data_IF_772134110905
#
_entry.id   IF_772134110905
#
_cell.length_a   1.000
_cell.length_b   1.000
_cell.length_c   1.000
_cell.angle_alpha   90.00
_cell.angle_beta   90.00
_cell.angle_gamma   90.00
#
_symmetry.space_group_name_H-M   'P 1'
#
loop_
_entity.id
_entity.type
_entity.pdbx_description
1 polymer ?
#
# COMPACT_ATOMS: atom_id res chain seq x y z
N UNK A 1 25.91 -48.58 -32.37
CA UNK A 1 26.51 -47.98 -31.68
C UNK A 1 25.85 -46.52 -31.16
N UNK A 2 25.92 -45.80 -32.20
CA UNK A 2 25.93 -44.25 -32.26
C UNK A 2 24.41 -43.98 -31.73
N UNK A 3 23.15 -44.47 -32.03
CA UNK A 3 22.05 -44.21 -31.72
C UNK A 3 21.26 -44.79 -30.59
N UNK A 4 22.11 -45.72 -29.86
CA UNK A 4 22.03 -46.01 -28.55
C UNK A 4 22.55 -44.63 -27.03
N UNK A 5 23.80 -44.26 -27.90
CA UNK A 5 24.43 -43.00 -27.12
C UNK A 5 23.53 -41.81 -27.02
N UNK A 6 22.84 -41.88 -27.73
CA UNK A 6 21.87 -40.39 -28.49
C UNK A 6 20.55 -40.65 -27.37
N UNK A 7 20.04 -41.62 -27.20
CA UNK A 7 18.86 -42.14 -26.11
C UNK A 7 19.40 -42.06 -25.19
N UNK A 8 20.70 -42.42 -24.58
CA UNK A 8 21.14 -42.11 -23.26
C UNK A 8 20.88 -41.27 -23.35
N UNK A 9 21.95 -40.80 -23.61
CA UNK A 9 21.77 -38.58 -23.09
C UNK A 9 20.84 -37.92 -22.95
N UNK A 10 19.70 -38.93 -24.07
CA UNK A 10 18.46 -37.86 -23.59
C UNK A 10 17.26 -38.47 -22.59
N UNK A 11 17.49 -39.75 -22.11
CA UNK A 11 17.45 -40.42 -21.00
C UNK A 11 18.28 -39.76 -19.90
N UNK A 12 19.47 -39.18 -19.69
CA UNK A 12 20.09 -38.73 -18.99
C UNK A 12 19.59 -37.31 -18.75
N UNK A 13 19.28 -36.10 -19.90
CA UNK A 13 18.92 -35.36 -19.77
C UNK A 13 16.91 -35.01 -19.26
N UNK A 14 16.17 -36.04 -19.59
CA UNK A 14 15.40 -36.19 -18.94
C UNK A 14 15.35 -36.65 -17.52
N UNK A 15 16.29 -37.50 -16.70
CA UNK A 15 16.17 -37.64 -15.68
C UNK A 15 16.98 -36.58 -14.81
N UNK A 16 17.27 -35.45 -15.37
CA UNK A 16 17.92 -34.20 -14.64
C UNK A 16 16.52 -33.16 -14.68
N UNK A 17 15.30 -33.72 -14.80
CA UNK A 17 14.32 -32.64 -14.19
C UNK A 17 14.10 -32.77 -12.91
N UNK A 18 14.84 -32.15 -12.05
CA UNK A 18 14.70 -31.84 -10.62
C UNK A 18 12.99 -31.70 -10.57
N UNK A 19 12.80 -32.29 -9.93
CA UNK A 19 10.87 -32.28 -9.50
C UNK A 19 11.29 -30.86 -8.95
N UNK A 20 10.60 -29.63 -9.77
CA UNK A 20 10.22 -28.31 -9.64
C UNK A 20 9.07 -28.64 -8.71
N UNK A 21 9.47 -28.53 -7.20
CA UNK A 21 8.20 -28.35 -6.31
C UNK A 21 7.70 -27.15 -6.55
N UNK A 22 6.75 -27.58 -7.30
CA UNK A 22 5.46 -26.22 -7.11
C UNK A 22 5.18 -25.93 -5.94
N UNK A 23 5.00 -25.15 -5.19
CA UNK A 23 4.29 -25.08 -4.04
C UNK A 23 3.08 -23.55 -4.04
N UNK A 24 1.99 -23.97 -4.14
CA UNK A 24 1.06 -22.73 -4.43
C UNK A 24 0.73 -22.91 -2.50
N UNK A 25 0.46 -21.62 -2.35
CA UNK A 25 -0.07 -21.20 -0.70
C UNK A 25 -1.24 -20.10 -1.15
N UNK A 26 -2.10 -20.55 -0.01
CA UNK A 26 -3.54 -19.90 -0.01
C UNK A 26 -3.41 -19.45 1.54
N UNK A 27 -3.18 -18.19 1.23
CA UNK A 27 -3.34 -17.03 1.89
C UNK A 27 -4.10 -15.78 2.08
N UNK A 28 -4.96 -15.38 3.73
CA UNK A 28 -5.61 -14.36 3.81
C UNK A 28 -5.48 -13.63 5.08
N UNK A 29 -6.13 -12.95 4.91
CA UNK A 29 -6.87 -12.13 6.33
C UNK A 29 -8.29 -11.77 6.43
N UNK A 30 -8.69 -12.26 7.24
CA UNK A 30 -10.03 -11.75 7.59
C UNK A 30 -10.38 -11.13 8.84
N UNK A 31 -10.93 -9.68 9.40
CA UNK A 31 -10.67 -8.55 9.88
C UNK A 31 -12.06 -7.77 9.82
N UNK A 32 -12.85 -7.80 11.10
CA UNK A 32 -14.34 -7.31 11.62
C UNK A 32 -13.91 -6.80 12.92
N UNK A 33 -14.86 -5.65 12.98
CA UNK A 33 -15.03 -4.82 14.41
C UNK A 33 -15.88 -3.67 14.31
N UNK A 34 -15.90 -2.82 15.48
CA UNK A 34 -16.79 -1.94 15.68
C UNK A 34 -16.08 -0.93 15.40
N UNK A 35 -16.27 0.58 14.86
CA UNK A 35 -15.98 1.84 14.56
C UNK A 35 -16.77 2.97 14.80
N UNK A 36 -16.22 3.72 15.88
CA UNK A 36 -16.97 4.95 16.07
C UNK A 36 -16.53 6.19 16.22
N UNK A 37 -16.84 6.74 14.89
CA UNK A 37 -16.05 8.38 15.02
C UNK A 37 -17.20 9.18 15.18
N UNK A 38 -16.70 10.67 15.82
CA UNK A 38 -17.45 11.73 16.04
C UNK A 38 -17.94 12.16 15.18
N UNK A 39 -19.83 12.59 15.52
CA UNK A 39 -20.49 13.02 14.31
C UNK A 39 -20.82 11.70 13.40
N UNK A 40 -20.48 10.60 13.76
CA UNK A 40 -21.24 9.45 12.90
C UNK A 40 -21.34 7.98 13.80
N UNK A 41 -22.58 7.31 12.97
CA UNK A 41 -23.07 6.36 14.17
C UNK A 41 -22.10 5.17 14.01
N UNK A 42 -22.10 3.93 14.99
CA UNK A 42 -21.31 2.84 15.03
C UNK A 42 -22.03 2.22 14.08
N UNK A 43 -20.37 1.82 13.43
CA UNK A 43 -20.36 0.83 12.09
C UNK A 43 -19.42 -0.48 12.32
N UNK A 44 -19.86 -1.42 11.37
CA UNK A 44 -18.63 -2.63 11.48
C UNK A 44 -18.26 -2.26 10.42
N UNK A 45 -16.41 -2.22 10.48
CA UNK A 45 -15.50 -2.06 9.74
C UNK A 45 -14.07 -2.60 10.19
N UNK A 46 -12.98 -3.15 9.37
CA UNK A 46 -12.11 -3.23 9.29
C UNK A 46 -10.91 -2.35 9.90
N UNK A 47 -9.80 -3.20 10.81
CA UNK A 47 -8.14 -2.49 11.11
C UNK A 47 -7.88 -2.78 9.58
N UNK A 48 -7.43 -3.96 9.46
CA UNK A 48 -6.13 -4.80 8.44
C UNK A 48 -7.83 -4.64 7.00
N UNK A 49 -6.78 -4.71 5.81
CA UNK A 49 -8.13 -5.12 4.87
C UNK A 49 -8.15 -6.62 4.55
N UNK A 50 -9.24 -6.87 4.53
CA UNK A 50 -9.98 -8.00 4.31
C UNK A 50 -9.18 -8.85 3.11
N UNK A 51 -8.64 -10.16 3.06
CA UNK A 51 -8.22 -10.27 1.52
C UNK A 51 -7.96 -12.04 1.55
N UNK A 52 -8.18 -12.18 0.66
CA UNK A 52 -8.03 -13.94 -0.19
C UNK A 52 -7.00 -13.60 -0.90
N UNK A 53 -5.40 -14.58 -1.11
CA UNK A 53 -4.71 -14.83 -1.84
C UNK A 53 -4.43 -16.04 -2.18
N UNK A 54 -3.26 -15.84 -3.58
CA UNK A 54 -3.09 -17.06 -4.04
C UNK A 54 -1.37 -16.62 -4.25
N UNK A 55 -0.26 -17.35 -3.72
CA UNK A 55 0.79 -17.41 -4.23
C UNK A 55 1.74 -18.70 -4.54
N UNK A 56 2.30 -18.26 -5.87
CA UNK A 56 3.29 -19.52 -5.72
C UNK A 56 4.85 -19.43 -6.42
N UNK A 57 5.53 -20.53 -6.03
CA UNK A 57 6.86 -20.71 -6.18
C UNK A 57 6.89 -21.78 -6.71
N UNK A 58 7.84 -21.53 -7.63
CA UNK A 58 8.46 -22.62 -8.79
C UNK A 58 10.06 -22.92 -8.92
N UNK A 59 10.62 -23.71 -8.28
CA UNK A 59 12.09 -24.00 -8.51
C UNK A 59 12.59 -24.47 -9.85
N UNK A 60 12.88 -23.00 -10.70
CA UNK A 60 13.70 -23.20 -12.22
C UNK A 60 15.04 -24.47 -11.92
N UNK A 61 16.01 -24.42 -10.93
CA UNK A 61 16.85 -24.74 -11.03
C UNK A 61 18.23 -23.17 -10.72
N UNK A 62 19.28 -23.85 -10.60
CA UNK A 62 20.66 -22.76 -10.89
C UNK A 62 20.14 -21.85 -9.66
N UNK A 63 19.34 -21.66 -9.01
CA UNK A 63 19.03 -20.52 -8.06
C UNK A 63 18.08 -19.66 -8.32
N UNK A 64 17.27 -19.60 -9.27
CA UNK A 64 16.62 -19.25 -10.15
C UNK A 64 15.20 -19.98 -9.86
N UNK A 65 13.94 -18.71 -9.52
CA UNK A 65 12.44 -19.31 -9.14
C UNK A 65 11.51 -18.84 -9.91
N UNK A 66 10.82 -19.05 -10.30
CA UNK A 66 9.20 -18.47 -10.81
C UNK A 66 8.32 -18.14 -9.65
N UNK A 67 8.04 -16.98 -9.85
CA UNK A 67 6.91 -16.36 -8.45
C UNK A 67 5.51 -15.89 -9.01
N UNK A 68 4.25 -16.12 -8.46
CA UNK A 68 3.12 -15.40 -9.15
C UNK A 68 2.48 -15.29 -8.11
N UNK A 69 1.44 -14.04 -7.80
CA UNK A 69 1.04 -13.55 -6.87
C UNK A 69 -0.55 -12.95 -7.37
N UNK A 70 -1.81 -13.52 -6.92
CA UNK A 70 -2.88 -13.12 -7.13
C UNK A 70 -3.95 -12.39 -5.37
N UNK A 71 -4.04 -11.39 -5.20
CA UNK A 71 -4.83 -11.24 -4.14
C UNK A 71 -5.84 -10.09 -4.64
N UNK A 72 -7.26 -10.64 -3.87
CA UNK A 72 -8.24 -9.85 -4.06
C UNK A 72 -8.61 -9.63 -2.57
N UNK A 73 -9.35 -8.22 -2.63
CA UNK A 73 -9.75 -7.64 -1.01
C UNK A 73 -11.37 -7.78 -1.11
N UNK A 74 -11.82 -7.94 0.01
CA UNK A 74 -13.76 -8.05 -0.06
C UNK A 74 -13.74 -6.98 1.50
N UNK A 75 -15.32 -6.98 1.41
CA UNK A 75 -16.04 -6.13 3.02
C UNK A 75 -16.03 -7.61 3.45
N UNK A 76 -15.86 -7.72 4.73
CA UNK A 76 -16.17 -8.38 5.36
C UNK A 76 -17.92 -8.32 6.29
N UNK A 77 -18.33 -6.99 6.45
CA UNK A 77 -19.46 -6.09 6.79
C UNK A 77 -20.31 -7.15 5.44
N UNK A 78 -20.66 -6.91 4.25
CA UNK A 78 -21.61 -7.27 3.20
C UNK A 78 -21.10 -8.79 2.34
N UNK A 79 -20.05 -9.05 1.79
CA UNK A 79 -19.06 -9.74 1.45
C UNK A 79 -18.77 -9.17 -0.26
N UNK A 80 -19.15 -8.26 0.14
CA UNK A 80 -18.75 -7.43 -1.44
C UNK A 80 -17.29 -7.32 -1.69
N UNK A 81 -17.05 -7.70 -3.23
CA UNK A 81 -15.11 -7.16 -3.46
C UNK A 81 -15.10 -5.51 -3.28
N UNK A 82 -14.47 -5.29 -2.60
CA UNK A 82 -13.58 -4.07 -2.39
C UNK A 82 -13.61 -3.28 -3.60
N UNK A 83 -14.59 -1.93 -3.60
CA UNK A 83 -14.17 -1.41 -5.31
C UNK A 83 -12.91 -0.95 -4.66
N UNK A 84 -11.98 -0.93 -5.45
CA UNK A 84 -10.54 -0.09 -6.04
C UNK A 84 -11.44 1.46 -6.43
N UNK A 85 -11.10 2.28 -5.54
CA UNK A 85 -11.89 3.64 -5.51
C UNK A 85 -10.42 4.25 -6.19
N UNK A 86 -9.81 3.79 -7.64
CA UNK A 86 -8.16 4.80 -8.10
C UNK A 86 -8.95 6.00 -8.60
N UNK A 87 -8.20 6.88 -8.36
CA UNK A 87 -8.79 8.24 -8.85
C UNK A 87 -8.78 8.31 -9.81
N UNK A 88 -9.62 7.47 -10.63
CA UNK A 88 -9.97 7.49 -12.07
C UNK A 88 -11.66 6.80 -12.19
N UNK A 89 -12.03 6.95 -11.35
CA UNK A 89 -13.45 6.29 -11.81
C UNK A 89 -13.51 4.36 -10.56
N UNK A 90 -14.67 4.25 -10.48
CA UNK A 90 -14.91 2.85 -9.97
C UNK A 90 -14.47 1.93 -11.08
N UNK A 91 -13.22 0.98 -10.24
CA UNK A 91 -12.60 -0.13 -10.92
C UNK A 91 -13.48 -1.19 -10.64
N UNK A 92 -14.15 -2.18 -10.90
CA UNK A 92 -14.37 -3.60 -10.73
C UNK A 92 -13.02 -4.29 -10.89
N UNK A 93 -12.19 -4.56 -10.18
CA UNK A 93 -11.08 -5.06 -10.41
C UNK A 93 -11.42 -6.36 -9.52
N UNK A 94 -11.10 -7.85 -10.69
CA UNK A 94 -11.25 -9.15 -9.48
C UNK A 94 -10.06 -9.18 -8.50
N UNK A 95 -8.86 -9.04 -9.31
CA UNK A 95 -7.57 -8.87 -8.46
C UNK A 95 -7.45 -7.00 -8.20
N UNK A 96 -7.73 -6.73 -7.07
CA UNK A 96 -7.60 -5.42 -6.74
C UNK A 96 -6.53 -5.14 -5.50
N UNK A 97 -5.80 -5.93 -5.30
CA UNK A 97 -4.53 -6.41 -4.53
C UNK A 97 -3.78 -6.39 -5.16
N UNK A 98 -3.47 -7.42 -5.91
CA UNK A 98 -1.76 -8.08 -6.52
C UNK A 98 -2.43 -8.81 -7.62
N UNK A 99 -1.62 -9.15 -8.91
CA UNK A 99 -1.77 -9.68 -9.78
C UNK A 99 -0.85 -9.77 -10.73
N UNK A 100 0.48 -10.85 -10.40
CA UNK A 100 1.93 -10.48 -11.07
C UNK A 100 2.25 -11.79 -10.97
N UNK A 101 3.41 -11.79 -12.30
CA UNK A 101 4.29 -12.90 -12.06
C UNK A 101 5.61 -12.35 -12.49
N UNK A 102 6.75 -13.03 -11.66
CA UNK A 102 8.18 -12.39 -11.58
C UNK A 102 9.21 -13.40 -11.70
N UNK A 103 10.33 -13.68 -11.69
CA UNK A 103 11.15 -14.64 -11.31
C UNK A 103 12.21 -13.66 -10.20
N UNK A 104 13.00 -14.47 -9.57
CA UNK A 104 13.81 -13.99 -8.64
C UNK A 104 15.01 -15.39 -8.50
N UNK A 105 16.15 -14.61 -7.83
CA UNK A 105 17.23 -15.11 -7.60
C UNK A 105 17.90 -14.56 -6.95
N UNK A 106 18.84 -15.76 -6.01
CA UNK A 106 19.32 -14.97 -4.54
C UNK A 106 20.67 -14.29 -4.94
N UNK A 107 20.78 -14.15 -6.31
CA UNK A 107 22.27 -13.29 -6.82
C UNK A 107 21.86 -12.22 -7.00
N UNK A 108 20.64 -11.94 -7.86
CA UNK A 108 20.42 -10.92 -8.46
C UNK A 108 19.16 -9.98 -8.15
N UNK A 109 18.28 -10.52 -6.94
CA UNK A 109 17.13 -10.02 -6.10
C UNK A 109 15.99 -10.60 -6.87
N UNK A 110 15.01 -9.80 -7.44
CA UNK A 110 13.16 -10.64 -8.00
C UNK A 110 13.07 -9.08 -9.37
N UNK A 111 12.23 -9.80 -10.04
CA UNK A 111 11.73 -8.70 -11.12
C UNK A 111 10.19 -9.66 -11.08
N UNK A 112 9.28 -8.36 -10.79
CA UNK A 112 7.96 -8.65 -11.22
C UNK A 112 6.65 -7.95 -12.25
N UNK A 113 6.09 -8.15 -12.90
CA UNK A 113 5.28 -8.30 -13.89
C UNK A 113 4.02 -7.96 -13.35
N UNK A 114 3.13 -6.90 -13.80
CA UNK A 114 1.48 -6.63 -13.57
C UNK A 114 1.10 -5.66 -12.24
N UNK A 115 -0.05 -6.28 -11.82
CA UNK A 115 0.49 -5.68 -10.88
C UNK A 115 0.64 -5.69 -9.76
N UNK A 116 1.70 -4.37 -9.29
CA UNK A 116 2.02 -4.81 -7.80
C UNK A 116 1.66 -3.56 -6.76
N UNK A 117 2.61 -3.93 -5.50
CA UNK A 117 2.60 -2.59 -4.69
C UNK A 117 3.12 -1.22 -4.89
N UNK A 118 2.72 -0.48 -5.08
CA UNK A 118 3.70 0.32 -5.04
C UNK A 118 4.51 0.77 -4.41
N UNK A 119 5.92 0.99 -4.48
CA UNK A 119 6.99 1.11 -3.81
C UNK A 119 6.97 2.15 -2.49
N UNK A 120 6.97 2.88 -2.57
CA UNK A 120 6.81 4.55 -1.82
C UNK A 120 5.64 3.94 -0.57
N UNK A 121 4.68 3.59 -1.02
CA UNK A 121 3.49 3.36 0.07
C UNK A 121 4.03 1.84 0.63
N UNK A 122 4.37 1.05 0.27
CA UNK A 122 4.31 -0.51 0.57
C UNK A 122 5.71 -0.11 1.95
N UNK A 123 7.18 0.42 1.47
CA UNK A 123 8.65 0.58 1.67
C UNK A 123 8.43 1.42 3.32
N UNK A 124 6.83 2.43 3.39
CA UNK A 124 7.24 2.76 4.66
C UNK A 124 6.15 2.85 5.69
N UNK A 125 5.51 1.15 5.00
CA UNK A 125 4.25 0.76 6.30
C UNK A 125 4.98 0.58 7.72
N UNK A 126 6.14 0.05 7.84
CA UNK A 126 7.24 -0.49 8.71
C UNK A 126 7.24 0.68 9.31
N UNK A 127 7.68 2.16 9.08
CA UNK A 127 7.48 3.04 10.19
C UNK A 127 6.28 3.56 9.91
N UNK A 128 5.13 3.25 10.33
CA UNK A 128 3.82 3.43 11.33
C UNK A 128 3.67 2.36 12.08
N UNK A 129 3.43 2.61 13.53
CA UNK A 129 2.96 1.28 14.62
C UNK A 129 1.78 0.87 14.17
N UNK A 130 0.76 1.61 13.39
CA UNK A 130 -0.22 0.81 12.85
C UNK A 130 -0.34 0.47 11.44
N UNK A 131 0.96 0.17 10.75
CA UNK A 131 1.17 -0.02 9.37
C UNK A 131 0.22 0.40 8.62
N UNK A 132 -0.26 1.96 8.27
CA UNK A 132 -0.99 2.42 7.56
C UNK A 132 -2.60 1.95 8.19
N UNK A 133 -3.09 0.67 8.82
CA UNK A 133 -4.46 1.07 9.13
C UNK A 133 -5.31 0.78 10.48
N UNK A 134 -6.91 1.21 9.83
CA UNK A 134 -7.48 1.03 10.96
C UNK A 134 -7.76 2.75 11.36
N UNK A 135 -8.13 2.77 12.24
CA UNK A 135 -8.12 4.63 12.80
C UNK A 135 -7.67 5.09 13.23
N UNK A 136 -6.33 4.18 13.85
CA UNK A 136 -4.62 5.16 14.38
C UNK A 136 -3.63 5.15 13.49
N UNK A 137 -4.17 4.32 12.39
CA UNK A 137 -2.88 4.51 11.09
C UNK A 137 -2.28 5.92 10.72
N UNK A 138 -1.44 6.37 9.90
CA UNK A 138 -0.74 7.40 9.60
C UNK A 138 -2.00 8.43 8.97
N UNK A 139 -2.37 9.10 8.76
CA UNK A 139 -3.05 10.34 8.11
C UNK A 139 -2.57 9.84 6.51
N UNK A 140 -3.78 9.71 5.85
CA UNK A 140 -3.64 9.32 4.27
C UNK A 140 -3.07 10.56 3.25
N UNK A 141 -2.07 10.67 2.78
CA UNK A 141 -1.81 11.52 2.22
C UNK A 141 -2.72 10.59 0.70
N UNK A 142 -3.08 12.18 -0.19
CA UNK A 142 -4.07 11.75 -1.84
C UNK A 142 -3.20 11.04 -2.24
N UNK A 143 -1.97 11.22 -2.41
CA UNK A 143 -1.11 10.33 -3.22
C UNK A 143 -0.76 8.87 -3.45
N UNK A 144 -1.70 8.25 -2.58
CA UNK A 144 -0.97 7.07 -1.72
C UNK A 144 -1.87 6.02 -2.87
N UNK A 145 -1.27 5.67 -3.34
CA UNK A 145 -1.71 4.41 -4.13
C UNK A 145 -0.98 3.29 -3.75
N UNK A 146 -2.16 2.26 -3.55
CA UNK A 146 -1.39 0.76 -3.15
C UNK A 146 -1.05 -0.07 -4.12
N UNK A 147 -1.56 0.07 -5.11
CA UNK A 147 -1.34 -1.05 -6.27
C UNK A 147 -1.66 -0.66 -7.85
N UNK A 148 -0.13 -0.67 -8.62
CA UNK A 148 -0.06 0.18 -9.66
C UNK A 148 0.02 -0.90 -10.67
N UNK A 149 -0.72 -0.70 -12.01
CA UNK A 149 -0.93 -1.42 -13.32
C UNK A 149 0.19 -1.79 -14.22
N UNK A 150 0.31 -2.03 -14.92
CA UNK A 150 1.07 -2.36 -16.00
C UNK A 150 2.78 -1.69 -15.72
N UNK A 151 3.00 -2.30 -14.44
CA UNK A 151 4.53 -2.30 -13.72
C UNK A 151 4.98 -3.29 -13.63
N UNK A 152 6.36 -2.79 -13.68
CA UNK A 152 7.40 -3.50 -13.62
C UNK A 152 8.18 -3.13 -12.86
N UNK A 153 8.73 -3.88 -11.81
CA UNK A 153 9.22 -3.68 -10.31
C UNK A 153 10.53 -4.65 -9.87
N UNK A 154 11.16 -3.98 -9.84
CA UNK A 154 13.05 -4.85 -9.37
C UNK A 154 12.97 -4.88 -7.62
N UNK A 155 13.29 -5.74 -7.13
CA UNK A 155 13.69 -5.48 -5.62
C UNK A 155 14.96 -6.65 -5.46
N UNK A 156 16.52 -5.80 -4.98
CA UNK A 156 17.69 -5.98 -5.09
C UNK A 156 17.79 -7.07 -3.87
N UNK A 157 18.68 -8.07 -3.75
CA UNK A 157 18.94 -9.23 -2.64
C UNK A 157 19.34 -7.61 -1.69
N UNK A 158 19.57 -8.19 -0.45
CA UNK A 158 19.66 -7.91 1.03
C UNK A 158 21.52 -7.89 0.65
N UNK A 159 22.07 -6.86 0.42
CA UNK A 159 24.06 -6.95 0.69
C UNK A 159 24.02 -6.33 1.63
N UNK A 160 24.18 -7.33 3.18
CA UNK A 160 24.44 -6.35 4.62
C UNK A 160 23.63 -5.69 5.22
N UNK A 161 22.73 -5.48 4.99
CA UNK A 161 21.30 -4.56 5.39
C UNK A 161 21.02 -3.44 4.50
N UNK A 162 21.84 -3.55 3.05
CA UNK A 162 21.79 -2.59 1.99
C UNK A 162 20.65 -3.34 1.19
N UNK A 163 19.72 -2.44 0.69
CA UNK A 163 19.08 -3.29 -0.45
C UNK A 163 18.13 -1.55 -1.01
N UNK A 164 17.56 -2.45 -3.01
CA UNK A 164 17.06 -0.83 -3.50
C UNK A 164 15.58 -1.54 -4.01
N UNK A 165 15.00 -0.57 -4.63
CA UNK A 165 14.38 -0.80 -5.71
C UNK A 165 13.80 -0.21 -6.53
N UNK A 166 13.14 -0.59 -7.36
CA UNK A 166 13.03 0.23 -8.57
C UNK A 166 11.11 -0.01 -9.11
N UNK A 167 10.61 0.91 -9.67
CA UNK A 167 9.43 0.32 -10.23
C UNK A 167 9.77 1.29 -11.66
N UNK A 168 8.75 0.72 -12.87
CA UNK A 168 8.80 1.54 -13.73
C UNK A 168 6.99 1.19 -14.62
N UNK A 169 5.92 1.50 -14.43
CA UNK A 169 4.65 1.88 -15.09
C UNK A 169 4.32 2.36 -15.97
N UNK A 170 3.88 1.82 -16.77
CA UNK A 170 3.71 2.12 -18.41
C UNK A 170 2.00 3.31 -18.11
N UNK A 171 2.08 4.06 -18.76
CA UNK A 171 1.05 5.17 -19.09
C UNK A 171 0.53 4.80 -19.75
N UNK A 172 -1.09 4.72 -19.37
CA UNK A 172 -2.15 3.61 -20.47
C UNK A 172 -2.63 4.92 -21.86
N UNK A 173 -2.05 4.24 -22.82
CA UNK A 173 -2.39 4.81 -23.85
C UNK A 173 -4.07 5.26 -24.16
N UNK A 174 -4.31 6.35 -24.11
CA UNK A 174 -5.72 6.68 -23.85
C UNK A 174 -6.33 6.57 -25.52
N UNK A 175 -5.56 6.29 -26.68
CA UNK A 175 -6.06 6.05 -28.12
C UNK A 175 -6.56 4.76 -28.17
N UNK A 176 -6.20 3.62 -27.62
CA UNK A 176 -6.55 2.27 -27.67
C UNK A 176 -7.97 2.37 -27.57
N UNK A 177 -9.44 2.38 -28.44
CA UNK A 177 -10.81 1.96 -28.61
C UNK A 177 -10.83 0.69 -28.67
N UNK A 178 -9.50 0.00 -28.93
CA UNK A 178 -10.44 -1.59 -29.33
C UNK A 178 -9.73 -2.81 -28.65
N UNK A 179 -9.83 -2.56 -27.21
CA UNK A 179 -10.05 -3.66 -26.30
C UNK A 179 -11.24 -3.85 -25.83
N UNK A 180 -11.81 -4.16 -26.35
CA UNK A 180 -13.94 -4.42 -25.92
C UNK A 180 -13.63 -5.49 -25.01
N UNK A 181 -14.41 -4.88 -24.54
CA UNK A 181 -14.50 -5.99 -23.33
C UNK A 181 -13.89 -5.69 -21.75
N UNK A 182 -12.56 -5.05 -21.32
CA UNK A 182 -12.22 -4.58 -20.49
C UNK A 182 -12.92 -3.37 -20.02
N UNK A 183 -13.32 -3.08 -18.75
CA UNK A 183 -13.50 -1.35 -18.51
C UNK A 183 -12.27 -0.65 -18.51
N UNK A 184 -11.26 -0.38 -19.25
CA UNK A 184 -10.42 0.85 -19.97
C UNK A 184 -11.23 1.72 -20.53
N UNK A 185 -12.46 1.56 -21.29
CA UNK A 185 -13.05 2.28 -21.97
C UNK A 185 -13.36 3.81 -20.77
N UNK A 186 -13.23 3.59 -19.97
CA UNK A 186 -13.11 5.31 -18.70
C UNK A 186 -11.92 5.98 -19.44
N UNK A 187 -12.27 6.80 -19.99
CA UNK A 187 -11.39 7.78 -20.38
C UNK A 187 -10.81 8.01 -18.85
N UNK A 188 -9.31 7.33 -18.86
CA UNK A 188 -8.08 8.43 -17.80
C UNK A 188 -7.69 9.58 -18.76
N UNK A 189 -8.82 10.51 -18.02
CA UNK A 189 -8.40 11.68 -18.01
C UNK A 189 -7.01 11.89 -17.29
N UNK A 190 -6.08 11.20 -17.84
CA UNK A 190 -4.84 11.79 -17.10
C UNK A 190 -3.37 10.46 -17.27
N UNK A 191 -3.83 9.78 -17.58
CA UNK A 191 -2.74 8.57 -17.65
C UNK A 191 -1.70 8.33 -18.69
N UNK A 192 -1.34 9.69 -19.15
CA UNK A 192 -0.23 9.51 -20.47
C UNK A 192 0.99 9.74 -20.45
N UNK A 193 1.29 9.67 -18.52
CA UNK A 193 2.43 9.70 -18.45
C UNK A 193 2.99 8.19 -17.66
N UNK A 194 4.15 7.74 -17.91
CA UNK A 194 4.75 6.95 -17.42
C UNK A 194 4.93 7.13 -15.81
N UNK A 195 4.64 6.30 -14.96
CA UNK A 195 5.58 6.59 -13.53
C UNK A 195 6.34 5.54 -13.44
N UNK A 196 7.18 6.16 -12.82
CA UNK A 196 8.78 4.96 -12.23
C UNK A 196 9.10 5.75 -10.81
N UNK A 197 9.70 4.67 -10.02
CA UNK A 197 9.99 4.75 -8.84
C UNK A 197 11.80 3.94 -8.13
N UNK A 198 12.01 4.89 -7.06
CA UNK A 198 13.58 4.20 -6.52
C UNK A 198 13.02 4.35 -5.45
N UNK A 199 13.65 3.13 -4.41
CA UNK A 199 13.93 3.04 -2.91
C UNK A 199 15.39 2.58 -2.71
N UNK A 200 15.47 3.20 -1.77
CA UNK A 200 17.17 2.74 -1.14
C UNK A 200 16.57 2.25 0.18
N UNK A 201 17.06 1.56 1.18
CA UNK A 201 17.45 1.00 2.12
C UNK A 201 18.26 0.37 3.08
N UNK A 202 18.11 0.39 4.55
CA UNK A 202 19.05 -0.14 5.09
C UNK A 202 17.96 -1.27 6.28
N UNK A 203 18.45 -2.20 6.53
CA UNK A 203 18.10 -2.83 7.33
C UNK A 203 18.99 -3.92 7.76
N UNK A 204 19.35 -3.25 9.32
CA UNK A 204 20.86 -4.36 9.57
C UNK A 204 20.56 -4.21 11.45
N UNK A 205 20.41 -5.52 11.91
CA UNK A 205 19.81 -5.14 13.78
C UNK A 205 18.99 -4.42 13.73
N UNK A 206 18.84 -3.27 14.81
CA UNK A 206 18.37 -2.40 15.21
C UNK A 206 17.85 -1.81 14.29
N UNK A 207 18.51 -1.33 13.53
CA UNK A 207 17.99 0.08 13.06
C UNK A 207 17.43 -0.40 11.41
N UNK A 208 16.61 0.43 11.14
CA UNK A 208 16.11 0.60 9.65
C UNK A 208 15.94 1.68 9.17
N UNK A 209 16.29 2.10 8.33
CA UNK A 209 16.39 3.01 7.12
C UNK A 209 16.26 3.31 5.78
N UNK A 210 14.87 4.43 5.52
CA UNK A 210 14.64 3.68 4.02
C UNK A 210 14.20 5.41 3.59
N UNK A 211 14.77 5.48 2.24
CA UNK A 211 14.66 6.93 1.50
C UNK A 211 14.28 6.38 -0.26
N UNK A 212 12.81 6.66 -0.18
CA UNK A 212 12.09 6.56 -1.39
C UNK A 212 11.64 7.60 -2.76
N UNK A 213 11.76 7.60 -3.67
CA UNK A 213 10.64 8.98 -4.23
C UNK A 213 10.32 7.84 -5.48
N UNK A 214 8.68 8.33 -5.95
CA UNK A 214 7.90 7.38 -6.93
C UNK A 214 7.42 9.53 -7.94
N UNK A 215 7.61 9.40 -8.98
CA UNK A 215 6.66 9.97 -9.71
C UNK A 215 5.48 8.60 -10.47
N UNK A 216 3.82 9.18 -10.17
CA UNK A 216 3.22 8.30 -10.19
C UNK A 216 2.88 8.06 -11.83
N UNK A 217 2.34 7.33 -11.86
CA UNK A 217 1.93 7.00 -13.86
C UNK A 217 0.14 7.58 -14.03
N UNK A 218 0.32 9.69 -13.71
CA UNK A 218 -0.76 10.28 -13.79
C UNK A 218 -0.46 11.27 -14.95
N UNK A 219 -1.47 11.76 -15.64
CA UNK A 219 -1.01 12.88 -16.76
C UNK A 219 -0.46 14.34 -16.02
N UNK A 220 -0.25 14.34 -14.53
CA UNK A 220 0.23 15.57 -14.14
C UNK A 220 0.75 15.43 -13.54
N UNK A 221 1.86 14.88 -13.18
CA UNK A 221 3.57 14.43 -12.50
C UNK A 221 3.06 14.68 -11.19
N UNK A 222 2.13 14.06 -10.37
CA UNK A 222 1.90 13.87 -9.02
C UNK A 222 3.40 13.09 -8.76
N UNK A 223 3.75 12.85 -7.43
CA UNK A 223 4.46 12.20 -6.85
C UNK A 223 4.74 12.21 -5.46
N UNK A 224 5.25 11.38 -4.89
CA UNK A 224 5.84 11.25 -3.49
C UNK A 224 6.98 10.93 -3.13
N UNK A 225 7.11 11.80 -2.27
CA UNK A 225 8.74 10.87 -1.47
C UNK A 225 8.73 10.67 0.16
N UNK A 226 9.40 9.78 0.60
CA UNK A 226 9.57 9.46 2.02
C UNK A 226 10.98 9.21 2.57
N UNK A 227 11.22 9.57 3.76
CA UNK A 227 12.19 9.45 4.77
C UNK A 227 11.61 9.01 5.70
N UNK A 228 11.93 7.43 6.12
CA UNK A 228 11.60 6.81 7.43
C UNK A 228 13.54 6.13 8.23
N UNK A 229 13.15 5.91 9.62
CA UNK A 229 14.01 5.65 10.19
C UNK A 229 13.49 4.79 11.38
N UNK A 230 13.80 4.02 11.46
CA UNK A 230 13.29 3.04 13.01
C UNK A 230 14.43 2.71 13.92
N UNK A 231 14.27 2.06 15.17
CA UNK A 231 15.72 1.74 16.06
C UNK A 231 14.65 1.00 17.03
N UNK A 232 15.30 -0.25 16.80
CA UNK A 232 14.62 -1.10 18.19
C UNK A 232 15.59 -1.61 19.25
N UNK A 233 15.03 -1.23 20.76
CA UNK A 233 15.34 -1.05 21.94
C UNK A 233 14.98 -2.15 22.30
N UNK A 234 15.05 -3.51 22.69
CA UNK A 234 14.50 -4.58 23.50
C UNK A 234 13.60 -4.61 22.97
N UNK A 235 12.00 -5.04 23.49
CA UNK A 235 10.96 -4.98 23.25
C UNK A 235 9.81 -3.68 22.59
N UNK A 236 10.86 -2.86 22.70
CA UNK A 236 10.17 -1.08 21.66
C UNK A 236 10.93 -1.25 20.80
N UNK A 237 10.45 -0.40 19.61
CA UNK A 237 10.80 0.14 18.75
C UNK A 237 10.17 1.21 18.23
N UNK A 238 10.62 2.70 17.98
CA UNK A 238 10.61 4.00 17.77
C UNK A 238 10.86 4.30 16.10
N UNK A 239 9.76 5.05 15.50
CA UNK A 239 9.62 5.14 14.51
C UNK A 239 9.85 6.71 13.97
N UNK A 240 10.16 6.98 12.94
CA UNK A 240 10.69 8.83 12.29
C UNK A 240 10.26 8.40 11.01
N UNK A 241 8.56 8.73 10.46
CA UNK A 241 8.35 9.01 9.69
C UNK A 241 8.56 10.56 8.72
N UNK A 242 9.19 10.92 7.41
CA UNK A 242 8.72 12.24 7.07
C UNK A 242 7.73 12.25 5.63
N UNK A 243 7.21 12.01 5.11
CA UNK A 243 6.38 12.39 3.68
C UNK A 243 5.87 13.46 3.48
N UNK A 244 6.38 13.67 1.59
CA UNK A 244 5.66 14.80 0.76
C UNK A 244 5.16 14.04 -0.17
N UNK A 245 3.55 14.57 -0.27
CA UNK A 245 3.20 14.18 -1.37
C UNK A 245 2.80 15.53 -2.59
N UNK A 246 2.99 15.43 -3.58
CA UNK A 246 2.41 16.43 -4.47
C UNK A 246 1.05 15.67 -5.08
N UNK A 247 0.12 16.11 -5.60
CA UNK A 247 -1.21 15.77 -5.95
C UNK A 247 -1.45 16.61 -7.22
N UNK A 248 -1.22 16.92 -8.70
CA UNK A 248 -1.77 17.49 -9.39
C UNK A 248 -2.86 17.23 -10.56
N UNK A 249 -4.10 17.39 -10.09
CA UNK A 249 -5.13 17.14 -10.65
C UNK A 249 -6.25 16.43 -10.67
N UNK A 250 -6.33 16.31 -8.82
CA UNK A 250 -7.12 15.42 -8.41
C UNK A 250 -8.79 15.95 -8.18
N UNK A 251 -8.96 17.04 -8.54
CA UNK A 251 -9.64 18.02 -8.44
C UNK A 251 -10.42 18.27 -10.00
N UNK A 252 -10.23 17.81 -11.01
CA UNK A 252 -11.27 18.52 -12.12
C UNK A 252 -12.12 16.88 -12.27
N UNK A 253 -12.30 15.99 -11.89
CA UNK A 253 -13.48 15.05 -11.81
C UNK A 253 -14.96 15.52 -11.55
N UNK A 254 -15.94 15.70 -12.66
CA UNK A 254 -17.35 16.20 -12.27
C UNK A 254 -18.02 14.63 -11.56
N UNK A 255 -17.28 13.77 -10.75
CA UNK A 255 -18.13 12.87 -10.29
C UNK A 255 -17.60 12.42 -8.91
N UNK A 256 -16.57 13.33 -8.56
CA UNK A 256 -16.42 12.90 -6.92
C UNK A 256 -17.44 13.33 -6.32
N UNK A 257 -18.03 12.77 -5.11
CA UNK A 257 -19.02 13.38 -4.11
C UNK A 257 -18.94 14.38 -3.30
N UNK A 258 -17.57 15.09 -3.74
CA UNK A 258 -16.74 16.53 -3.37
C UNK A 258 -17.73 17.67 -4.44
N UNK A 259 -18.95 17.19 -4.80
CA UNK A 259 -19.22 18.27 -5.35
C UNK A 259 -20.02 19.17 -4.56
N UNK A 260 -19.76 19.17 -2.92
CA UNK A 260 -20.88 20.30 -2.28
C UNK A 260 -19.40 21.17 -1.57
N UNK A 261 -18.42 20.71 -2.23
CA UNK A 261 -17.06 21.74 -1.02
C UNK A 261 -16.93 22.97 -2.41
N UNK A 262 -17.47 23.67 -2.54
CA UNK A 262 -17.17 25.02 -3.49
C UNK A 262 -15.86 25.69 -3.54
N UNK A 263 -15.31 25.48 -2.34
CA UNK A 263 -13.70 25.33 -1.98
C UNK A 263 -12.61 24.97 -2.67
N UNK A 264 -12.85 23.49 -3.30
CA UNK A 264 -11.64 23.29 -3.82
C UNK A 264 -11.96 23.12 -5.78
N UNK A 265 -12.86 23.52 -5.81
CA UNK A 265 -13.45 23.48 -7.12
C UNK A 265 -12.18 23.64 -8.37
N UNK A 266 -11.25 24.63 -8.29
CA UNK A 266 -10.20 25.20 -8.85
C UNK A 266 -8.81 24.94 -8.05
N UNK A 267 -8.75 23.96 -7.65
CA UNK A 267 -7.32 23.78 -6.94
C UNK A 267 -6.00 22.38 -7.78
N UNK A 268 -5.35 23.17 -8.09
CA UNK A 268 -4.50 22.57 -9.60
C UNK A 268 -3.68 21.66 -8.68
N UNK A 269 -3.09 21.98 -7.45
CA UNK A 269 -1.75 21.10 -6.71
C UNK A 269 -2.27 20.61 -5.35
N UNK A 270 -2.57 19.93 -5.17
CA UNK A 270 -2.27 19.97 -3.12
C UNK A 270 -1.14 19.19 -2.83
N UNK A 271 -0.07 20.02 -2.11
CA UNK A 271 1.04 19.14 -1.35
C UNK A 271 0.60 19.22 -0.22
N UNK A 272 1.08 17.61 0.45
CA UNK A 272 1.20 17.34 1.52
C UNK A 272 2.98 17.24 2.53
N UNK A 273 3.10 17.88 3.39
CA UNK A 273 4.07 17.72 4.14
C UNK A 273 3.77 16.87 5.38
N UNK A 274 4.39 15.97 5.90
CA UNK A 274 3.80 14.85 7.41
C UNK A 274 5.02 14.26 7.87
N UNK A 275 5.01 14.19 9.03
CA UNK A 275 5.97 13.98 9.98
C UNK A 275 4.88 12.84 10.88
N UNK A 276 5.37 12.09 11.01
CA UNK A 276 4.90 10.74 12.45
C UNK A 276 6.25 10.39 12.98
N UNK A 277 5.72 10.36 14.34
CA UNK A 277 6.31 9.93 15.28
C UNK A 277 5.92 8.61 15.90
N UNK A 278 6.46 7.25 15.99
CA UNK A 278 5.59 6.48 16.60
C UNK A 278 6.70 5.53 17.64
N UNK A 279 5.65 4.30 17.71
CA UNK A 279 6.25 3.69 18.76
C UNK A 279 5.52 2.30 18.93
N UNK A 280 6.29 1.10 18.62
CA UNK A 280 5.75 -0.06 19.30
C UNK A 280 6.49 -0.69 20.42
N UNK A 281 5.65 -0.87 21.41
CA UNK A 281 6.34 -2.21 22.34
C UNK A 281 5.49 -2.92 22.88
N UNK A 282 6.59 -3.98 22.70
CA UNK A 282 5.80 -5.70 23.38
C UNK A 282 5.54 -5.58 25.03
N UNK A 283 4.19 -5.80 25.07
CA UNK A 283 4.07 -5.40 26.39
C UNK A 283 3.31 -6.61 26.98
N UNK A 284 3.72 -7.59 27.62
CA UNK A 284 3.04 -9.07 27.78
C UNK A 284 2.35 -9.55 26.51
N UNK A 285 1.31 -10.49 26.72
CA UNK A 285 0.72 -11.13 25.21
C UNK A 285 0.26 -10.82 24.16
N UNK A 286 0.94 -8.99 24.10
CA UNK A 286 0.06 -8.35 22.90
C UNK A 286 1.21 -7.11 22.55
N UNK A 287 1.01 -6.37 22.20
CA UNK A 287 1.40 -4.99 21.75
C UNK A 287 0.86 -3.92 21.72
N UNK A 288 1.30 -2.86 22.03
CA UNK A 288 1.47 -1.36 22.05
C UNK A 288 1.64 -0.51 21.42
N UNK A 289 0.71 0.17 20.76
CA UNK A 289 1.45 0.96 19.96
C UNK A 289 0.68 2.65 20.09
N UNK A 290 1.68 3.83 19.78
CA UNK A 290 1.24 4.87 19.46
C UNK A 290 1.45 5.41 18.64
N UNK A 291 1.55 6.54 18.16
CA UNK A 291 1.72 7.37 16.99
C UNK A 291 1.12 9.04 17.28
N UNK A 292 2.30 9.81 16.86
CA UNK A 292 1.79 11.15 16.82
C UNK A 292 2.62 11.90 15.99
N UNK A 293 1.17 12.30 14.82
CA UNK A 293 1.60 13.00 13.73
C UNK A 293 1.01 14.39 13.49
N UNK A 294 1.71 14.80 12.76
CA UNK A 294 1.97 16.14 12.19
C UNK A 294 1.93 15.97 10.51
N UNK A 295 0.22 17.18 9.80
CA UNK A 295 0.80 17.07 8.33
C UNK A 295 0.14 18.25 7.74
N UNK A 296 1.13 19.04 7.25
CA UNK A 296 0.63 20.70 6.45
C UNK A 296 0.06 20.36 5.11
N UNK A 297 -0.95 20.97 4.88
CA UNK A 297 -1.97 20.84 3.74
C UNK A 297 -1.54 21.90 2.80
N UNK A 298 -1.06 22.41 1.77
CA UNK A 298 -1.06 23.68 1.12
C UNK A 298 -1.92 23.42 -0.15
N UNK A 299 -2.48 24.11 -0.37
CA UNK A 299 -3.79 23.78 -1.78
C UNK A 299 -2.89 25.62 -2.91
N UNK A 300 -2.78 25.03 -4.20
CA UNK A 300 -2.56 25.85 -5.30
C UNK A 300 -3.51 25.77 -6.08
N UNK A 301 -3.92 26.87 -6.68
CA UNK A 301 -4.86 26.84 -7.74
C UNK A 301 -6.66 27.72 -7.50
N UNK A 302 -6.32 28.54 -6.45
CA UNK A 302 -7.80 29.57 -6.34
C UNK A 302 -8.87 29.42 -5.10
N UNK A 303 -9.00 28.91 -4.47
CA UNK A 303 -9.28 28.37 -3.07
C UNK A 303 -8.34 27.94 -2.45
N UNK A 304 -8.60 29.02 -0.74
CA UNK A 304 -7.78 29.49 -0.22
C UNK A 304 -7.68 28.27 1.20
N UNK A 305 -7.12 27.08 1.00
CA UNK A 305 -6.47 26.44 1.54
C UNK A 305 -4.88 26.37 1.22
N UNK A 306 -4.67 27.19 1.71
CA UNK A 306 -2.92 27.53 1.93
C UNK A 306 -2.56 27.32 3.60
N UNK A 307 -1.49 26.44 3.94
CA UNK A 307 -0.88 26.48 5.13
C UNK A 307 -1.80 26.02 6.36
N UNK A 308 -2.33 24.59 5.76
CA UNK A 308 -3.27 24.67 6.79
C UNK A 308 -2.71 22.94 7.47
N UNK A 309 -3.07 23.05 8.70
CA UNK A 309 -2.44 21.78 9.96
C UNK A 309 -3.11 21.19 10.40
N UNK A 310 -2.94 19.55 10.05
CA UNK A 310 -3.52 18.41 10.73
C UNK A 310 -2.44 17.90 11.88
N UNK A 311 -3.15 17.58 12.83
CA UNK A 311 -2.40 16.98 14.16
C UNK A 311 -3.51 15.56 14.41
N UNK A 312 -2.84 14.61 14.39
CA UNK A 312 -3.52 13.11 14.66
C UNK A 312 -2.65 12.45 15.48
N UNK A 313 -3.52 11.71 16.78
CA UNK A 313 -2.60 11.10 17.50
C UNK A 313 -3.28 9.76 17.78
N UNK A 314 -2.84 8.78 18.28
CA UNK A 314 -3.49 7.38 18.26
C UNK A 314 -2.91 6.10 18.68
N UNK A 315 -3.72 6.04 20.19
CA UNK A 315 -2.67 4.60 20.67
C UNK A 315 -3.62 3.06 20.89
N UNK A 316 -3.33 2.23 20.56
CA UNK A 316 -3.93 0.89 20.56
C UNK A 316 -2.93 -0.26 21.00
N UNK A 317 -3.69 -1.33 21.47
CA UNK A 317 -3.50 -2.46 22.02
C UNK A 317 -4.07 -3.56 20.98
N UNK A 318 -2.62 -4.33 20.58
CA UNK A 318 -3.20 -5.98 20.23
C UNK A 318 -2.87 -6.90 20.75
N UNK A 319 -3.89 -7.92 21.25
CA UNK A 319 -3.73 -8.79 22.05
C UNK A 319 -3.79 -10.13 21.10
N UNK A 320 -2.55 -11.13 21.89
CA UNK A 320 -2.26 -12.44 20.41
C UNK A 320 -3.26 -13.38 21.17
N UNK A 321 -4.37 -14.07 20.63
CA UNK A 321 -4.93 -15.07 21.17
C UNK A 321 -4.08 -16.44 20.57
N UNK A 322 -3.58 -16.26 19.43
CA UNK A 322 -2.64 -17.30 19.25
C UNK A 322 -1.20 -16.48 17.80
N UNK A 323 -0.77 -17.22 17.21
CA UNK A 323 0.01 -16.93 16.03
C UNK A 323 -1.14 -16.62 15.13
N UNK A 324 -2.26 -16.62 14.58
CA UNK A 324 -2.72 -16.20 14.00
C UNK A 324 -3.77 -15.35 13.62
N UNK A 325 -4.71 -15.16 15.01
CA UNK A 325 -5.76 -14.49 15.81
C UNK A 325 -5.67 -13.66 17.18
N UNK A 326 -6.06 -12.19 17.00
CA UNK A 326 -5.58 -11.00 17.84
C UNK A 326 -6.88 -10.74 18.10
N UNK A 327 -7.23 -10.27 18.90
CA UNK A 327 -8.25 -8.88 19.18
C UNK A 327 -7.34 -7.45 19.34
N UNK A 328 -8.03 -6.30 18.75
CA UNK A 328 -7.81 -5.42 19.02
C UNK A 328 -8.30 -3.99 19.27
N UNK A 329 -8.01 -3.23 20.24
CA UNK A 329 -8.50 -1.75 20.33
C UNK A 329 -7.53 -0.60 20.35
N UNK A 330 -8.22 0.11 19.17
CA UNK A 330 -8.02 1.59 18.78
C UNK A 330 -8.37 2.91 18.96
N UNK A 331 -8.02 3.99 19.51
CA UNK A 331 -8.44 4.87 19.52
C UNK A 331 -7.15 6.09 18.75
N UNK A 332 -7.86 6.62 18.03
CA UNK A 332 -7.36 7.91 17.85
C UNK A 332 -8.12 9.66 17.42
N UNK A 333 -7.37 10.51 17.91
CA UNK A 333 -7.84 12.37 18.09
C UNK A 333 -7.16 12.39 16.86
N UNK A 334 -7.96 13.27 15.91
CA UNK A 334 -7.53 14.27 14.44
C UNK A 334 -8.33 15.24 14.81
N UNK A 335 -7.36 16.73 15.02
CA UNK A 335 -8.02 17.61 14.73
C UNK A 335 -7.29 18.53 13.29
N UNK A 336 -8.17 18.95 13.02
CA UNK A 336 -7.74 20.33 11.74
C UNK A 336 -8.12 21.29 11.89
N UNK A 337 -7.60 21.99 11.17
CA UNK A 337 -7.05 23.39 11.23
C UNK A 337 -8.67 23.76 10.76
N UNK A 338 -9.55 23.49 10.35
CA UNK A 338 -10.71 23.83 9.67
C UNK A 338 -12.25 22.90 9.26
N UNK A 339 -13.06 22.92 9.32
CA UNK A 339 -13.71 21.70 8.63
C UNK A 339 -13.47 21.93 7.16
N UNK A 340 -13.23 22.79 6.37
CA UNK A 340 -12.71 22.59 4.99
C UNK A 340 -11.87 21.44 4.68
N UNK A 341 -10.92 21.88 5.57
CA UNK A 341 -9.32 20.86 5.70
C UNK A 341 -10.16 18.93 6.15
N UNK A 342 -11.04 18.90 7.07
CA UNK A 342 -11.61 18.04 7.53
C UNK A 342 -12.28 17.11 6.61
N UNK A 343 -13.24 17.51 5.43
CA UNK A 343 -13.76 17.30 4.33
C UNK A 343 -12.93 16.86 3.37
N UNK A 344 -11.85 17.03 3.53
CA UNK A 344 -10.88 16.80 2.50
C UNK A 344 -10.75 15.12 3.02
N UNK A 345 -10.56 14.90 4.09
CA UNK A 345 -10.20 13.43 4.65
C UNK A 345 -11.58 12.68 4.94
N UNK A 346 -12.96 13.13 4.71
CA UNK A 346 -13.97 12.68 4.81
C UNK A 346 -14.81 13.14 6.35
N UNK A 347 -14.12 13.87 7.16
CA UNK A 347 -14.62 13.91 8.09
C UNK A 347 -15.33 15.37 8.06
N UNK A 348 -16.38 15.21 8.64
CA UNK A 348 -17.54 16.65 9.01
C UNK A 348 -16.84 17.68 10.24
N UNK A 349 -16.46 16.95 11.11
CA UNK A 349 -15.90 17.96 11.90
C UNK A 349 -14.35 18.31 12.11
N UNK A 350 -14.28 19.59 12.82
CA UNK A 350 -12.66 20.41 12.55
C UNK A 350 -12.00 19.21 13.66
N UNK A 351 -12.44 18.66 14.82
CA UNK A 351 -12.33 17.52 15.51
C UNK A 351 -12.32 16.38 15.54
N UNK A 352 -11.72 15.50 15.43
CA UNK A 352 -12.64 14.02 15.25
C UNK A 352 -11.93 12.91 16.20
N UNK A 353 -12.63 12.21 17.38
CA UNK A 353 -12.35 11.09 18.00
C UNK A 353 -12.66 9.88 17.43
N UNK A 354 -11.73 8.72 17.37
CA UNK A 354 -12.33 7.55 16.64
C UNK A 354 -12.22 6.54 17.67
N UNK A 355 -12.77 5.63 17.85
CA UNK A 355 -12.40 4.33 18.61
C UNK A 355 -12.86 2.68 17.66
N UNK A 356 -12.15 1.92 18.12
CA UNK A 356 -12.07 0.98 17.25
C UNK A 356 -11.52 -0.43 17.73
N UNK A 357 -12.54 -1.61 17.54
CA UNK A 357 -12.26 -2.53 18.58
C UNK A 357 -12.73 -3.99 17.68
N UNK A 358 -12.09 -4.98 17.80
CA UNK A 358 -12.10 -6.18 16.77
C UNK A 358 -11.47 -7.04 17.24
N UNK A 359 -11.62 -8.00 15.86
CA UNK A 359 -10.78 -9.51 15.71
C UNK A 359 -10.25 -9.38 14.59
N UNK A 360 -9.22 -10.34 13.96
CA UNK A 360 -8.74 -10.30 13.35
C UNK A 360 -7.91 -11.82 13.13
N UNK A 361 -7.91 -12.50 11.49
CA UNK A 361 -7.49 -13.71 12.08
C UNK A 361 -6.79 -13.81 10.15
N UNK A 362 -5.54 -14.48 10.59
CA UNK A 362 -4.52 -14.70 9.12
C UNK A 362 -4.56 -16.19 9.37
N UNK A 363 -4.52 -16.57 7.57
CA UNK A 363 -4.42 -18.03 7.47
C UNK A 363 -3.44 -18.09 6.18
#
# INVERSE_FOLDING_TARGET
>A
MKKTLIALAVLGAAAGVAHAQSNVTIYGVVDTGFVKKSGHDVEMGENVNNRLGFRGVEDLGSGMKATFELERRFNLNNGSSKENTTRQGERYQDWDGLANVGLKGDAWGAVRLGVVNELTTETIRKFDPFYQYGVAGMIEGTQRSRAIEDTIRYDSPNWNGFHFGATYSLGGNTDNESISGSMRDVKRDGADNDGYGIMLGYDNGPLALVGNWSRLADSKDSSVWNLGAAYRFGDAKVELLYQQTKDKGWYKGEEADWKDVAAYTNVNELKQKQWLLGLEWKLGPGRLNASAQWMEVEANGGAHVSDKDIYKYGIGYTYDLSKRTAIYGNIAYTDYDDESVANIYGDVEDSVTAVQVGITHKF
#
